data_IF_043987518873
#
_entry.id   IF_043987518873
#
_cell.length_a   1.000
_cell.length_b   1.000
_cell.length_c   1.000
_cell.angle_alpha   90.00
_cell.angle_beta   90.00
_cell.angle_gamma   90.00
#
_symmetry.space_group_name_H-M   'P 1'
#
loop_
_entity.id
_entity.type
_entity.pdbx_description
1 polymer ?
#
# COMPACT_ATOMS: atom_id res chain seq x y z
N UNK A 1 0.14 -19.74 -0.38
CA UNK A 1 -0.40 -17.79 -0.72
C UNK A 1 0.75 -17.47 -0.77
N UNK A 2 1.29 -16.31 -1.34
CA UNK A 2 2.70 -15.38 -1.55
C UNK A 2 2.77 -15.09 -0.28
N UNK A 3 3.91 -14.94 0.05
CA UNK A 3 4.09 -13.53 1.44
C UNK A 3 4.12 -12.27 0.86
N UNK A 4 3.84 -11.51 1.48
CA UNK A 4 3.41 -10.34 1.27
C UNK A 4 4.89 -9.42 1.32
N UNK A 5 5.08 -9.98 2.10
CA UNK A 5 6.88 -9.50 2.69
C UNK A 5 7.91 -9.61 2.00
N UNK A 6 7.75 -10.64 0.86
CA UNK A 6 8.58 -11.12 0.30
C UNK A 6 8.18 -11.07 -1.41
N UNK A 7 7.25 -10.84 -1.84
CA UNK A 7 6.58 -10.73 -3.33
C UNK A 7 5.86 -9.63 -3.51
N UNK A 8 5.23 -8.70 -2.50
CA UNK A 8 4.61 -7.75 -2.68
C UNK A 8 3.17 -8.13 -2.61
N UNK A 9 1.91 -7.28 -2.72
CA UNK A 9 0.59 -6.95 -2.40
C UNK A 9 0.05 -7.06 -4.17
N UNK A 10 -1.01 -7.46 -4.43
CA UNK A 10 -1.73 -7.48 -5.54
C UNK A 10 -3.48 -7.88 -4.81
N UNK A 11 -4.14 -6.77 -5.76
CA UNK A 11 -5.54 -6.91 -5.34
C UNK A 11 -6.34 -6.58 -6.31
N UNK A 12 -7.10 -7.84 -6.37
CA UNK A 12 -8.17 -7.75 -7.71
C UNK A 12 -9.82 -7.01 -7.22
N UNK A 13 -9.86 -6.16 -8.52
CA UNK A 13 -11.25 -5.42 -8.33
C UNK A 13 -11.74 -6.13 -10.13
N UNK A 14 -12.81 -5.98 -10.01
CA UNK A 14 -14.06 -6.83 -11.09
C UNK A 14 -14.58 -5.69 -12.05
N UNK A 15 -14.17 -4.55 -11.57
CA UNK A 15 -14.17 -3.08 -12.38
C UNK A 15 -13.29 -2.02 -12.37
N UNK A 16 -12.62 -1.70 -13.90
CA UNK A 16 -12.10 -0.81 -13.77
C UNK A 16 -11.61 0.81 -12.60
N UNK A 17 -13.98 1.13 -13.10
CA UNK A 17 -14.01 1.74 -11.70
C UNK A 17 -13.55 1.92 -10.11
N UNK A 18 -13.80 0.51 -9.88
CA UNK A 18 -13.35 0.50 -8.31
C UNK A 18 -12.08 0.40 -8.35
N UNK A 19 -11.16 0.04 -9.18
CA UNK A 19 -9.83 0.06 -8.64
C UNK A 19 -9.15 1.12 -8.86
N UNK A 20 -9.85 2.46 -9.54
CA UNK A 20 -9.44 3.60 -9.83
C UNK A 20 -9.99 4.40 -8.70
N UNK A 21 -11.13 4.23 -8.02
CA UNK A 21 -11.66 4.51 -6.87
C UNK A 21 -10.74 4.66 -5.79
N UNK A 22 -10.42 3.11 -5.31
CA UNK A 22 -9.20 2.60 -4.43
C UNK A 22 -7.53 3.41 -4.53
N UNK A 23 -7.44 3.38 -5.62
CA UNK A 23 -6.15 4.06 -5.49
C UNK A 23 -6.47 5.59 -5.79
N UNK A 24 -7.59 6.05 -5.77
CA UNK A 24 -8.03 7.65 -5.58
C UNK A 24 -8.02 7.71 -3.74
N UNK A 25 -8.41 6.97 -3.19
CA UNK A 25 -8.58 7.00 -1.64
C UNK A 25 -7.55 6.86 -1.23
N UNK A 26 -6.57 6.05 -1.77
CA UNK A 26 -4.84 6.01 -0.79
C UNK A 26 -4.14 6.86 -1.26
N UNK A 27 -4.75 7.72 -2.47
CA UNK A 27 -4.16 8.97 -2.52
C UNK A 27 -4.18 9.97 -1.63
N UNK A 28 -5.77 10.22 -1.01
CA UNK A 28 -6.18 10.95 -0.50
C UNK A 28 -5.89 10.68 1.37
N UNK A 29 -5.40 9.83 1.79
CA UNK A 29 -4.48 9.75 2.93
C UNK A 29 -3.18 9.49 2.93
N UNK A 30 -2.46 9.26 2.15
CA UNK A 30 -1.41 9.65 1.67
C UNK A 30 -0.57 11.49 1.87
N UNK A 31 -1.59 11.96 1.09
CA UNK A 31 -1.69 13.23 0.87
C UNK A 31 -1.58 13.74 2.32
N UNK A 32 -2.46 13.67 3.41
CA UNK A 32 -2.56 14.09 4.50
C UNK A 32 -1.48 13.80 5.11
N UNK A 33 -1.01 12.53 5.70
CA UNK A 33 -0.02 11.56 6.71
C UNK A 33 0.97 11.30 5.90
N UNK A 34 1.48 11.37 4.29
CA UNK A 34 2.59 10.70 3.48
C UNK A 34 3.12 9.51 3.81
N UNK A 35 2.17 8.64 4.56
CA UNK A 35 2.28 7.13 4.23
C UNK A 35 0.45 6.25 4.64
N UNK A 36 0.43 5.36 4.81
CA UNK A 36 -0.26 4.25 4.92
C UNK A 36 0.23 2.97 4.90
N UNK A 37 -0.80 2.34 6.13
CA UNK A 37 -0.53 1.83 6.78
C UNK A 37 -1.02 0.45 5.99
N UNK A 38 -0.24 -0.79 5.79
CA UNK A 38 -0.32 -1.82 5.21
C UNK A 38 -1.99 -2.55 5.38
N UNK A 39 -2.68 -2.34 6.78
CA UNK A 39 -3.86 -2.37 7.64
C UNK A 39 -4.59 -1.80 6.84
N UNK A 40 -4.41 -0.15 6.23
CA UNK A 40 -5.66 0.73 5.91
C UNK A 40 -5.45 0.63 4.24
N UNK A 41 -4.64 -0.09 3.65
CA UNK A 41 -4.56 -0.55 2.22
C UNK A 41 -5.49 -1.99 2.04
N UNK A 42 -5.48 -2.86 3.20
CA UNK A 42 -6.41 -3.74 3.13
C UNK A 42 -7.89 -3.58 3.30
N UNK A 43 -7.76 -2.73 4.23
CA UNK A 43 -9.61 -1.90 4.44
C UNK A 43 -10.29 -1.54 3.24
N UNK A 44 -9.19 -0.21 3.39
CA UNK A 44 -9.96 0.27 1.83
C UNK A 44 -10.30 -0.54 0.77
N UNK A 45 -9.50 -1.37 0.72
CA UNK A 45 -9.66 -2.44 -0.77
C UNK A 45 -10.96 -3.29 -0.15
N UNK A 46 -11.60 -3.38 0.91
CA UNK A 46 -12.64 -4.18 1.84
C UNK A 46 -12.33 -5.37 1.51
N UNK A 47 -10.88 -5.62 2.46
CA UNK A 47 -10.35 -7.06 2.18
C UNK A 47 -10.26 -7.04 4.31
N UNK A 48 -10.91 -8.12 5.01
CA UNK A 48 -10.29 -8.58 6.67
C UNK A 48 -8.79 -8.39 6.22
N UNK A 49 -8.10 -7.84 7.44
CA UNK A 49 -7.19 -8.08 7.79
C UNK A 49 -6.82 -9.30 8.34
N UNK A 50 -6.21 -10.58 8.11
CA UNK A 50 -5.64 -11.92 8.99
C UNK A 50 -5.31 -11.51 10.35
N UNK A 51 -5.36 -12.19 11.25
CA UNK A 51 -4.92 -11.92 12.48
C UNK A 51 -3.34 -11.87 12.66
N UNK A 52 -2.69 -12.84 11.72
CA UNK A 52 -1.36 -12.48 11.95
C UNK A 52 -0.49 -11.40 11.25
N UNK A 53 -1.19 -10.69 10.72
CA UNK A 53 -1.01 -9.33 9.84
C UNK A 53 -1.19 -8.04 10.95
N UNK A 54 -1.97 -8.11 11.82
CA UNK A 54 -2.56 -7.28 12.24
C UNK A 54 -1.75 -5.98 13.25
N UNK A 55 -0.51 -6.86 13.86
CA UNK A 55 0.41 -6.14 13.86
C UNK A 55 1.17 -5.59 13.64
N UNK A 56 1.83 -6.25 12.64
CA UNK A 56 3.15 -6.31 11.23
C UNK A 56 2.19 -5.14 9.82
N UNK A 57 0.83 -5.20 10.07
CA UNK A 57 0.45 -4.57 9.32
C UNK A 57 0.30 -3.42 9.56
N UNK A 58 0.49 -3.12 11.41
CA UNK A 58 0.39 -1.29 11.31
C UNK A 58 2.07 -0.98 11.93
N UNK A 59 3.07 -1.81 10.67
CA UNK A 59 4.29 -1.39 11.63
C UNK A 59 5.06 -1.10 9.72
N UNK A 60 4.00 -1.57 9.25
CA UNK A 60 4.66 -1.48 7.12
C UNK A 60 3.77 -1.07 6.59
N UNK A 61 4.03 -0.64 5.44
CA UNK A 61 3.13 0.28 5.00
C UNK A 61 3.83 0.97 3.05
N UNK A 62 3.18 2.18 3.03
CA UNK A 62 3.77 2.47 1.70
C UNK A 62 3.82 4.15 1.75
N UNK A 63 4.84 4.63 1.06
CA UNK A 63 5.00 5.96 1.30
C UNK A 63 3.90 6.76 0.11
N UNK A 64 3.93 7.92 0.18
CA UNK A 64 3.23 8.74 -1.06
C UNK A 64 3.96 8.51 -2.19
N UNK A 65 5.05 8.40 -2.49
CA UNK A 65 6.13 8.07 -3.83
C UNK A 65 5.23 6.58 -4.12
N UNK A 66 5.27 5.77 -3.42
CA UNK A 66 5.26 4.65 -3.53
C UNK A 66 3.29 4.21 -4.42
N UNK A 67 2.31 4.95 -3.61
CA UNK A 67 1.21 4.94 -3.90
C UNK A 67 0.97 6.27 -5.22
N UNK A 68 1.72 6.84 -5.58
CA UNK A 68 1.54 7.88 -6.39
C UNK A 68 1.76 6.65 -7.57
N UNK A 69 2.98 5.93 -7.77
CA UNK A 69 2.78 5.21 -8.82
C UNK A 69 1.88 4.20 -9.03
N UNK A 70 0.96 3.88 -8.14
CA UNK A 70 -0.23 2.21 -8.11
C UNK A 70 -1.18 2.71 -9.70
N UNK A 71 -1.37 2.17 -10.50
CA UNK A 71 -2.36 2.36 -11.35
C UNK A 71 -3.13 0.99 -11.53
N UNK A 72 -4.13 1.03 -12.19
CA UNK A 72 -5.06 -0.59 -11.72
C UNK A 72 -4.21 -0.74 -13.78
N UNK A 73 -3.86 -2.34 -13.46
CA UNK A 73 -3.56 -3.27 -15.01
C UNK A 73 -4.68 -4.35 -14.62
N UNK A 74 -4.81 -4.61 -15.80
CA UNK A 74 -5.88 -5.10 -17.24
C UNK A 74 -5.65 -6.57 -16.28
N UNK A 75 -6.29 -7.64 -15.94
CA UNK A 75 -5.81 -8.64 -15.70
C UNK A 75 -7.22 -9.72 -15.96
N UNK A 76 -6.67 -11.29 -16.22
CA UNK A 76 -7.49 -12.17 -16.62
C UNK A 76 -8.69 -12.08 -16.66
N UNK A 77 -9.71 -11.73 -15.32
CA UNK A 77 -10.62 -11.64 -15.00
C UNK A 77 -11.01 -10.26 -14.09
N UNK A 78 -10.89 -9.26 -14.71
CA UNK A 78 -10.83 -8.03 -14.46
C UNK A 78 -9.53 -7.11 -14.42
N UNK A 79 -9.52 -6.29 -13.01
CA UNK A 79 -8.51 -5.16 -13.07
C UNK A 79 -7.51 -5.70 -11.36
N UNK A 80 -6.44 -5.42 -11.61
CA UNK A 80 -5.54 -5.70 -10.39
C UNK A 80 -4.80 -4.55 -10.61
N UNK A 81 -4.71 -4.19 -8.42
CA UNK A 81 -3.25 -3.24 -8.50
C UNK A 81 -2.57 -3.99 -7.51
N UNK A 82 -1.15 -3.34 -8.15
CA UNK A 82 -0.23 -4.22 -7.44
C UNK A 82 0.77 -3.00 -6.52
N UNK A 83 1.20 -3.65 -5.63
CA UNK A 83 2.13 -2.98 -4.77
C UNK A 83 3.45 -3.63 -4.62
N UNK A 84 4.39 -2.84 -4.63
CA UNK A 84 5.72 -3.33 -4.28
C UNK A 84 5.95 -4.07 -2.60
N UNK A 85 6.95 -4.46 -2.17
CA UNK A 85 6.88 -5.10 -0.92
C UNK A 85 6.69 -3.98 0.34
N UNK A 86 5.72 -3.93 1.46
CA UNK A 86 5.99 -3.02 2.07
C UNK A 86 6.74 -3.06 2.97
N UNK A 87 7.17 -1.46 3.49
CA UNK A 87 8.24 -1.28 4.11
C UNK A 87 7.88 -1.08 5.35
N UNK A 88 8.97 -0.66 6.40
CA UNK A 88 8.74 -0.45 7.57
C UNK A 88 8.49 1.00 7.96
N UNK A 89 7.74 1.12 8.62
CA UNK A 89 7.63 2.92 8.53
C UNK A 89 7.94 3.00 10.04
N UNK A 90 8.99 4.56 9.62
CA UNK A 90 9.77 4.93 10.60
C UNK A 90 9.62 6.58 10.60
N UNK A 91 10.31 7.58 11.80
CA UNK A 91 10.20 8.57 11.59
C UNK A 91 11.58 8.70 10.82
N UNK A 92 11.40 10.32 10.41
CA UNK A 92 13.26 10.48 9.75
C UNK A 92 13.27 12.09 11.01
N UNK A 93 14.76 12.37 10.80
CA UNK A 93 15.19 12.84 11.52
C UNK A 93 14.54 14.43 11.73
N UNK A 94 13.75 14.87 11.01
CA UNK A 94 12.55 16.12 11.46
C UNK A 94 11.13 15.47 12.24
N UNK A 95 11.25 14.12 12.81
CA UNK A 95 10.39 13.61 13.01
C UNK A 95 8.74 13.39 12.55
N UNK A 96 8.77 13.39 10.96
CA UNK A 96 7.68 12.93 10.04
C UNK A 96 7.75 11.30 9.70
N UNK A 97 6.85 11.04 9.56
CA UNK A 97 6.52 9.80 8.97
C UNK A 97 7.34 9.48 7.70
N UNK A 98 7.99 8.35 7.63
CA UNK A 98 8.25 8.04 6.42
C UNK A 98 8.69 6.72 5.95
N UNK A 99 9.02 5.68 5.06
CA UNK A 99 9.43 4.31 5.15
C UNK A 99 11.01 4.34 4.91
N UNK A 100 11.33 2.85 5.04
CA UNK A 100 12.81 2.84 5.17
C UNK A 100 13.51 3.08 3.87
N UNK A 101 12.46 2.32 3.15
CA UNK A 101 12.48 2.56 1.43
C UNK A 101 12.87 3.66 1.02
N UNK A 102 12.06 4.92 1.49
CA UNK A 102 12.31 6.19 1.16
C UNK A 102 13.55 6.72 1.83
N UNK A 103 13.80 6.65 2.93
CA UNK A 103 14.73 6.90 3.81
C UNK A 103 16.07 6.48 3.24
N UNK A 104 16.29 5.40 2.95
CA UNK A 104 17.49 4.60 2.29
C UNK A 104 17.55 5.03 0.78
N UNK A 105 16.59 4.59 -0.17
CA UNK A 105 16.12 4.72 -1.44
C UNK A 105 16.63 6.02 -2.03
N UNK A 106 17.49 6.89 -1.57
CA UNK A 106 17.34 8.22 -2.23
C UNK A 106 18.37 8.18 -4.05
N UNK A 107 18.61 7.43 -4.28
CA UNK A 107 19.20 7.58 -5.42
C UNK A 107 18.51 7.70 -6.76
#
# INVERSE_FOLDING_TARGET
>A
MSDIFSDGLSLPFPKLKMAEDFVTKLRGITYKIDIVTLNEVLQTAGEEVPKDLRIKGLQYGYSRKDIKRLKPCKARKGFVVSFDVPSLMLRDKNGYWTTERELHGKD
#
